data_IF_449363345100
#
_entry.id   IF_449363345100
#
_cell.length_a   1.000
_cell.length_b   1.000
_cell.length_c   1.000
_cell.angle_alpha   90.00
_cell.angle_beta   90.00
_cell.angle_gamma   90.00
#
_symmetry.space_group_name_H-M   'P 1'
#
loop_
_entity.id
_entity.type
_entity.pdbx_description
1 polymer ?
#
# COMPACT_ATOMS: atom_id res chain seq x y z
N UNK A 1 -34.81 -10.91 -6.53
CA UNK A 1 -34.41 -11.29 -7.84
C UNK A 1 -33.57 -10.68 -7.75
N UNK A 2 -32.76 -11.15 -9.33
CA UNK A 2 -31.17 -10.78 -9.51
C UNK A 2 -31.13 -8.87 -9.90
N UNK A 3 -32.39 -8.50 -10.49
CA UNK A 3 -32.56 -6.94 -10.65
C UNK A 3 -32.54 -6.10 -9.32
N UNK A 4 -32.76 -7.04 -8.17
CA UNK A 4 -32.60 -6.37 -6.70
C UNK A 4 -31.36 -6.36 -6.25
N UNK A 5 -30.65 -7.60 -6.69
CA UNK A 5 -29.27 -7.86 -5.77
C UNK A 5 -28.41 -6.84 -6.81
N UNK A 6 -28.40 -6.44 -8.22
CA UNK A 6 -28.00 -5.48 -8.93
C UNK A 6 -27.65 -4.06 -8.77
N UNK A 7 -29.33 -3.64 -8.01
CA UNK A 7 -29.47 -2.01 -7.36
C UNK A 7 -28.17 -2.35 -6.01
N UNK A 8 -28.16 -2.82 -5.57
CA UNK A 8 -27.10 -2.56 -4.42
C UNK A 8 -25.61 -2.83 -5.05
N UNK A 9 -24.99 -3.15 -6.08
CA UNK A 9 -24.13 -3.18 -6.70
C UNK A 9 -23.34 -1.84 -6.94
N UNK A 10 -21.91 -1.70 -6.70
CA UNK A 10 -21.50 -0.02 -6.69
C UNK A 10 -21.45 0.42 -8.02
N UNK A 11 -20.87 -0.62 -9.10
CA UNK A 11 -20.64 0.30 -10.89
C UNK A 11 -21.46 -0.63 -11.47
N UNK A 12 -22.01 -0.13 -13.02
CA UNK A 12 -22.26 -0.89 -14.00
C UNK A 12 -21.77 -1.79 -14.31
N UNK A 13 -20.58 -1.93 -14.47
CA UNK A 13 -19.88 -2.78 -15.26
C UNK A 13 -19.90 -4.41 -14.09
N UNK A 14 -20.05 -4.04 -12.98
CA UNK A 14 -19.78 -5.15 -11.56
C UNK A 14 -21.76 -5.66 -11.66
N UNK A 15 -22.30 -4.91 -12.84
CA UNK A 15 -23.64 -5.35 -12.21
C UNK A 15 -24.05 -6.71 -13.65
N UNK A 16 -23.43 -7.02 -14.57
CA UNK A 16 -23.50 -7.81 -15.40
C UNK A 16 -23.45 -9.49 -14.67
N UNK A 17 -24.30 -10.41 -14.75
CA UNK A 17 -24.76 -11.33 -14.75
C UNK A 17 -23.99 -12.62 -15.55
N UNK A 18 -24.31 -14.14 -15.12
CA UNK A 18 -23.54 -14.83 -16.43
C UNK A 18 -24.83 -15.33 -16.09
N UNK A 19 -25.83 -16.34 -17.20
CA UNK A 19 -26.43 -17.54 -16.89
C UNK A 19 -25.60 -18.89 -17.52
N UNK A 20 -25.30 -19.82 -16.61
CA UNK A 20 -24.46 -20.73 -17.23
C UNK A 20 -25.08 -21.79 -18.01
N UNK A 21 -26.97 -21.86 -17.91
CA UNK A 21 -27.54 -22.95 -18.95
C UNK A 21 -27.46 -22.26 -20.27
N UNK A 22 -28.08 -20.97 -20.56
CA UNK A 22 -28.53 -20.23 -21.48
C UNK A 22 -26.76 -19.50 -22.43
N UNK A 23 -25.87 -20.00 -21.78
CA UNK A 23 -24.58 -19.10 -21.95
C UNK A 23 -25.15 -18.06 -22.48
N UNK A 24 -25.61 -17.10 -21.35
CA UNK A 24 -25.95 -15.71 -21.72
C UNK A 24 -25.63 -15.05 -20.63
N UNK A 25 -25.28 -13.64 -21.00
CA UNK A 25 -25.13 -12.48 -20.16
C UNK A 25 -26.48 -11.52 -20.01
N UNK A 26 -26.71 -11.41 -18.41
CA UNK A 26 -27.75 -10.67 -18.64
C UNK A 26 -27.14 -8.73 -18.14
N UNK A 27 -27.76 -7.94 -18.52
CA UNK A 27 -27.28 -6.61 -18.46
C UNK A 27 -28.64 -6.19 -17.67
N UNK A 28 -28.61 -5.54 -16.74
CA UNK A 28 -29.88 -4.93 -16.08
C UNK A 28 -29.59 -3.25 -16.20
N UNK A 29 -28.51 -3.25 -16.91
CA UNK A 29 -27.77 -1.63 -15.56
C UNK A 29 -27.28 -1.34 -16.56
N UNK A 30 -26.94 -1.10 -18.37
CA UNK A 30 -26.54 -1.38 -19.70
C UNK A 30 -24.68 -1.23 -18.83
N UNK A 31 -23.97 -2.34 -17.66
CA UNK A 31 -23.25 -2.99 -18.04
C UNK A 31 -22.28 -3.00 -18.85
N UNK A 32 -22.87 -3.40 -19.74
CA UNK A 32 -22.03 -4.04 -21.04
C UNK A 32 -21.50 -3.22 -21.83
N UNK A 33 -22.31 -2.15 -22.44
CA UNK A 33 -21.65 -1.01 -22.89
C UNK A 33 -20.65 -0.09 -22.73
N UNK A 34 -20.83 0.29 -21.24
CA UNK A 34 -20.22 0.99 -20.20
C UNK A 34 -18.32 0.40 -19.73
N UNK A 35 -18.68 -1.09 -20.26
CA UNK A 35 -17.05 -1.89 -20.24
C UNK A 35 -16.79 -1.61 -21.60
N UNK A 36 -17.56 -1.90 -22.77
CA UNK A 36 -16.70 -1.60 -23.68
C UNK A 36 -16.25 -0.19 -24.00
N UNK A 37 -17.13 0.89 -23.45
CA UNK A 37 -16.30 2.06 -23.87
C UNK A 37 -15.53 2.50 -22.91
N UNK A 38 -15.06 1.73 -21.87
CA UNK A 38 -14.46 2.06 -20.59
C UNK A 38 -14.63 2.82 -19.74
N UNK A 39 -16.00 2.86 -19.26
CA UNK A 39 -16.25 3.57 -18.46
C UNK A 39 -16.92 3.12 -16.85
N UNK A 40 -16.59 3.77 -16.12
CA UNK A 40 -17.18 3.59 -14.71
C UNK A 40 -17.71 4.30 -14.20
N UNK A 41 -19.42 3.91 -14.27
CA UNK A 41 -20.29 4.25 -13.54
C UNK A 41 -21.01 3.80 -12.35
N UNK A 42 -21.40 4.80 -11.63
CA UNK A 42 -22.66 3.88 -10.36
C UNK A 42 -23.80 3.33 -10.78
N UNK A 43 -24.25 2.67 -10.10
CA UNK A 43 -25.66 2.28 -10.57
C UNK A 43 -26.10 3.39 -9.53
N UNK A 44 -28.00 3.83 -9.76
CA UNK A 44 -28.60 4.58 -9.11
C UNK A 44 -27.95 5.91 -9.07
N UNK A 45 -27.93 6.37 -8.33
CA UNK A 45 -27.74 8.44 -7.93
C UNK A 45 -26.75 8.21 -7.12
N UNK A 46 -25.40 8.99 -8.13
CA UNK A 46 -24.17 8.73 -7.93
C UNK A 46 -23.84 9.15 -6.05
N UNK A 47 -24.32 10.36 -5.38
CA UNK A 47 -24.53 11.45 -4.24
C UNK A 47 -24.98 10.62 -3.20
N UNK A 48 -26.03 9.98 -3.52
CA UNK A 48 -26.91 9.16 -2.48
C UNK A 48 -25.92 7.83 -2.67
N UNK A 49 -25.37 7.11 -3.69
CA UNK A 49 -24.06 5.84 -3.23
C UNK A 49 -23.19 6.50 -2.61
N UNK A 50 -21.92 7.33 -2.63
CA UNK A 50 -21.18 7.79 -2.37
C UNK A 50 -21.79 7.96 -0.38
N UNK A 51 -22.65 8.99 0.09
CA UNK A 51 -23.40 8.82 0.90
C UNK A 51 -23.31 7.79 2.01
N UNK A 52 -23.95 7.10 1.82
CA UNK A 52 -24.20 5.43 1.69
C UNK A 52 -23.59 4.81 2.43
N UNK A 53 -22.17 4.55 1.34
CA UNK A 53 -21.39 4.17 1.81
C UNK A 53 -20.05 4.51 0.96
N UNK A 54 -19.74 5.51 1.76
CA UNK A 54 -18.10 6.39 1.11
C UNK A 54 -16.91 5.27 0.78
N UNK A 55 -16.85 4.53 1.56
CA UNK A 55 -15.75 3.40 0.68
C UNK A 55 -15.56 3.21 -1.04
N UNK A 56 -16.86 3.41 -1.68
CA UNK A 56 -17.17 3.32 -3.04
C UNK A 56 -16.43 4.44 -3.45
N UNK A 57 -16.02 4.96 -3.24
CA UNK A 57 -15.30 6.53 -3.96
C UNK A 57 -13.82 5.59 -3.61
N UNK A 58 -13.40 4.62 -2.84
CA UNK A 58 -11.75 4.48 -3.22
C UNK A 58 -12.08 3.22 -4.28
N UNK A 59 -12.72 2.55 -3.97
CA UNK A 59 -13.15 1.32 -4.91
C UNK A 59 -13.29 1.71 -6.28
N UNK A 60 -13.97 3.42 -6.47
CA UNK A 60 -13.94 3.81 -7.91
C UNK A 60 -12.20 3.89 -8.61
N UNK A 61 -11.81 4.76 -7.31
CA UNK A 61 -10.05 4.94 -7.80
C UNK A 61 -9.46 3.75 -7.45
N UNK A 62 -9.64 2.66 -7.14
CA UNK A 62 -9.36 1.40 -7.71
C UNK A 62 -9.31 1.15 -9.16
N UNK A 63 -10.22 0.81 -9.09
CA UNK A 63 -11.23 0.45 -11.15
C UNK A 63 -10.19 1.23 -12.03
N UNK A 64 -10.31 2.58 -11.87
CA UNK A 64 -9.49 3.76 -12.23
C UNK A 64 -8.02 3.42 -12.68
N UNK A 65 -7.32 3.49 -11.01
CA UNK A 65 -5.93 3.26 -11.51
C UNK A 65 -5.47 1.69 -11.83
N UNK A 66 -6.47 0.71 -11.69
CA UNK A 66 -6.41 -0.95 -12.45
C UNK A 66 -6.63 -1.01 -13.86
N UNK A 67 -7.65 -0.63 -14.05
CA UNK A 67 -8.45 -1.11 -15.26
C UNK A 67 -7.48 0.55 -16.74
N UNK A 68 -7.83 1.56 -15.88
CA UNK A 68 -8.09 2.55 -16.76
C UNK A 68 -8.90 3.29 -17.35
N UNK A 69 -10.17 2.84 -16.39
CA UNK A 69 -11.51 3.68 -16.73
C UNK A 69 -11.54 4.98 -16.91
N UNK A 70 -12.26 5.39 -17.85
CA UNK A 70 -12.91 7.33 -17.08
C UNK A 70 -14.07 6.75 -16.61
N UNK A 71 -14.08 8.36 -15.12
CA UNK A 71 -15.43 8.51 -14.83
C UNK A 71 -16.67 8.94 -15.42
N UNK A 72 -17.51 8.58 -15.56
CA UNK A 72 -18.64 8.84 -16.11
C UNK A 72 -18.84 10.36 -15.62
N UNK A 73 -19.20 11.86 -16.44
CA UNK A 73 -19.18 12.56 -15.57
C UNK A 73 -20.06 13.04 -14.22
N UNK A 74 -21.65 12.63 -14.13
CA UNK A 74 -21.97 12.92 -13.19
C UNK A 74 -21.44 11.77 -11.77
N UNK A 75 -20.78 10.70 -11.87
CA UNK A 75 -20.15 9.86 -11.27
C UNK A 75 -19.15 10.81 -10.43
N UNK A 76 -17.97 11.38 -11.48
CA UNK A 76 -16.87 12.17 -11.14
C UNK A 76 -17.53 13.64 -10.35
N UNK A 77 -18.53 14.63 -10.63
CA UNK A 77 -19.32 15.53 -10.08
C UNK A 77 -19.40 14.62 -8.60
N UNK A 78 -20.14 13.88 -8.59
CA UNK A 78 -20.61 13.54 -7.03
C UNK A 78 -19.37 12.92 -6.06
N UNK A 79 -18.40 12.57 -6.74
CA UNK A 79 -16.74 12.05 -6.32
C UNK A 79 -16.70 13.48 -5.80
N UNK A 80 -16.36 14.67 -6.53
CA UNK A 80 -15.82 15.66 -5.93
C UNK A 80 -16.51 16.62 -4.82
N UNK A 81 -18.15 16.24 -4.76
CA UNK A 81 -19.11 16.75 -4.18
C UNK A 81 -19.12 15.86 -2.64
N UNK A 82 -18.72 14.66 -2.51
CA UNK A 82 -18.79 13.79 -1.75
C UNK A 82 -17.51 13.20 -1.04
N UNK A 83 -16.61 13.81 -1.29
CA UNK A 83 -15.49 13.45 -1.18
C UNK A 83 -14.79 13.50 0.59
N UNK A 84 -15.39 14.44 1.13
CA UNK A 84 -15.44 14.38 2.62
C UNK A 84 -15.99 13.29 3.28
N UNK A 85 -17.06 12.60 2.91
CA UNK A 85 -17.46 11.76 2.99
C UNK A 85 -16.74 10.69 3.77
N UNK A 86 -15.65 10.04 2.83
CA UNK A 86 -14.44 9.34 2.71
C UNK A 86 -14.49 9.26 4.63
N UNK A 87 -14.34 9.75 5.76
CA UNK A 87 -14.34 9.88 6.88
C UNK A 87 -15.42 9.17 7.68
N UNK A 88 -16.31 9.28 7.09
CA UNK A 88 -17.33 8.15 7.82
C UNK A 88 -16.91 6.71 7.50
N UNK A 89 -16.47 6.48 6.74
CA UNK A 89 -16.28 4.83 6.18
C UNK A 89 -15.71 4.23 7.14
N UNK A 90 -15.86 2.84 7.35
CA UNK A 90 -14.62 1.96 8.44
C UNK A 90 -13.32 2.20 7.75
N UNK A 91 -12.47 2.37 8.67
CA UNK A 91 -11.26 2.28 8.51
C UNK A 91 -10.78 1.08 8.26
N UNK A 92 -10.84 -0.05 8.64
CA UNK A 92 -10.55 -1.11 8.51
C UNK A 92 -10.52 -1.68 6.80
N UNK A 93 -11.91 -1.76 6.30
CA UNK A 93 -12.62 -1.53 5.17
C UNK A 93 -11.26 -0.63 4.39
N UNK A 94 -11.39 0.17 4.27
CA UNK A 94 -10.38 1.61 3.18
C UNK A 94 -8.42 0.85 3.53
N UNK A 95 -8.17 0.33 4.97
CA UNK A 95 -7.49 0.18 5.38
C UNK A 95 -6.47 -1.01 4.04
N UNK A 96 -7.79 -1.81 4.16
CA UNK A 96 -7.49 -3.48 3.46
C UNK A 96 -7.45 -2.91 1.76
N UNK A 97 -8.65 -1.92 1.28
CA UNK A 97 -8.39 -1.76 0.10
C UNK A 97 -7.38 -0.61 -0.29
N UNK A 98 -6.26 0.14 0.48
CA UNK A 98 -5.47 0.36 0.21
C UNK A 98 -4.15 -0.36 0.33
N UNK A 99 -3.92 -1.35 0.86
CA UNK A 99 -2.90 -1.88 1.26
C UNK A 99 -3.00 -3.39 -0.04
N UNK A 100 -4.47 -4.11 -0.69
CA UNK A 100 -4.79 -4.47 -1.76
C UNK A 100 -3.79 -3.71 -2.76
N UNK A 101 -4.35 -2.39 -3.25
CA UNK A 101 -3.76 -1.64 -3.73
C UNK A 101 -2.08 -1.55 -4.33
N UNK A 102 -1.27 -1.89 -3.48
CA UNK A 102 0.04 -1.84 -2.87
C UNK A 102 0.38 -2.99 -3.49
N UNK A 103 -0.66 -4.16 -3.48
CA UNK A 103 -0.26 -5.67 -4.21
C UNK A 103 -0.62 -5.67 -5.25
N UNK A 104 -1.26 -5.00 -5.91
CA UNK A 104 -2.13 -4.99 -7.46
C UNK A 104 -1.01 -4.97 -8.58
N UNK A 105 0.12 -4.37 -8.75
CA UNK A 105 0.61 -3.73 -9.61
C UNK A 105 0.34 -2.80 -10.26
N UNK A 106 -0.48 -1.40 -9.22
CA UNK A 106 -1.62 -0.31 -9.84
C UNK A 106 -1.18 0.61 -8.55
N UNK A 107 -0.24 0.52 -7.73
CA UNK A 107 -0.08 1.60 -6.29
C UNK A 107 0.36 2.91 -7.07
N UNK A 108 0.88 3.13 -7.84
CA UNK A 108 1.42 4.28 -8.40
C UNK A 108 -0.07 4.56 -8.57
N UNK A 109 -0.34 4.65 -9.65
CA UNK A 109 -1.80 5.72 -10.18
C UNK A 109 -2.37 5.73 -9.41
N UNK A 110 -2.96 4.68 -8.50
CA UNK A 110 -4.05 4.94 -7.14
C UNK A 110 -3.14 5.64 -6.23
N UNK A 111 -2.39 5.88 -5.50
CA UNK A 111 -2.17 6.53 -4.79
C UNK A 111 -1.91 7.93 -5.26
N UNK A 112 -1.26 7.89 -6.88
CA UNK A 112 -1.93 9.58 -7.75
C UNK A 112 -3.16 10.26 -7.92
N UNK A 113 -4.10 9.14 -8.14
CA UNK A 113 -5.42 9.47 -7.92
C UNK A 113 -6.33 9.96 -6.60
N UNK A 114 -5.81 9.15 -5.73
CA UNK A 114 -5.82 9.36 -4.35
C UNK A 114 -5.79 11.22 -3.66
N UNK A 115 -4.24 11.20 -4.46
CA UNK A 115 -4.25 12.78 -4.31
C UNK A 115 -4.60 13.27 -4.78
N UNK A 116 -4.90 13.47 -6.29
CA UNK A 116 -5.60 14.31 -7.20
C UNK A 116 -7.14 14.41 -6.90
N UNK A 117 -7.72 13.60 -6.62
CA UNK A 117 -8.71 13.73 -5.41
C UNK A 117 -9.34 14.60 -4.52
N UNK A 118 -7.99 14.65 -3.36
CA UNK A 118 -8.23 15.03 -2.36
C UNK A 118 -8.24 13.96 -1.59
N UNK A 119 -8.62 12.52 -1.51
CA UNK A 119 -8.92 12.05 -0.71
C UNK A 119 -8.11 11.36 0.17
N UNK A 120 -6.74 11.25 -0.46
CA UNK A 120 -5.47 11.07 0.69
C UNK A 120 -5.35 12.18 1.25
N UNK A 121 -5.85 13.15 1.43
CA UNK A 121 -5.89 14.48 2.24
C UNK A 121 -6.50 13.73 3.55
N UNK A 122 -7.87 13.63 3.31
CA UNK A 122 -8.58 13.15 4.26
C UNK A 122 -8.23 11.93 5.19
N UNK A 123 -7.97 10.85 4.42
CA UNK A 123 -6.90 9.37 5.23
C UNK A 123 -5.90 9.28 5.79
N UNK A 124 -4.72 10.22 4.68
CA UNK A 124 -3.32 10.09 4.76
C UNK A 124 -2.60 11.36 5.07
N UNK A 125 -2.99 12.29 5.98
CA UNK A 125 -3.09 13.89 5.71
C UNK A 125 -1.04 14.26 5.38
N UNK A 126 -0.33 13.46 6.37
CA UNK A 126 1.08 13.01 6.45
C UNK A 126 1.45 13.10 5.30
N UNK A 127 0.91 12.09 4.52
CA UNK A 127 1.15 11.64 3.02
C UNK A 127 0.97 12.35 1.91
N UNK A 128 0.12 12.91 2.22
CA UNK A 128 -0.62 13.88 1.66
C UNK A 128 0.53 15.11 1.52
N UNK A 129 0.62 15.51 2.23
CA UNK A 129 1.71 16.49 2.52
C UNK A 129 3.05 16.47 1.99
N UNK A 130 3.32 15.13 2.41
CA UNK A 130 5.00 14.84 1.43
C UNK A 130 4.76 14.64 -0.01
N UNK A 131 3.59 14.35 -0.33
CA UNK A 131 3.12 13.92 -2.00
C UNK A 131 3.21 15.61 -2.69
N UNK A 132 2.58 16.49 -1.79
CA UNK A 132 2.39 17.84 -2.12
C UNK A 132 3.79 18.42 -2.66
N UNK A 133 5.23 17.73 -1.86
CA UNK A 133 6.36 18.63 -1.84
C UNK A 133 7.69 17.70 -3.00
N UNK A 134 8.18 18.43 -3.09
CA UNK A 134 8.92 17.62 -4.29
C UNK A 134 9.83 16.45 -4.10
N UNK A 135 9.80 16.03 -3.24
CA UNK A 135 9.92 14.60 -2.43
C UNK A 135 9.17 13.52 -3.04
N UNK A 136 8.21 14.05 -3.47
CA UNK A 136 7.08 12.54 -4.36
C UNK A 136 7.62 12.12 -5.73
N UNK A 137 8.14 12.75 -6.09
CA UNK A 137 9.12 11.60 -7.29
C UNK A 137 9.33 10.70 -6.69
N UNK A 138 10.39 10.42 -6.12
CA UNK A 138 11.15 9.03 -5.25
C UNK A 138 10.08 7.95 -4.99
N UNK A 139 9.00 8.73 -4.13
CA UNK A 139 7.96 8.22 -3.71
C UNK A 139 7.11 7.48 -5.12
N UNK A 140 6.94 8.15 -5.81
CA UNK A 140 6.37 7.24 -7.14
C UNK A 140 7.11 6.33 -8.29
N UNK A 141 8.74 6.89 -7.92
CA UNK A 141 9.37 6.16 -8.72
C UNK A 141 9.46 4.66 -7.78
N UNK A 142 9.24 4.62 -6.51
CA UNK A 142 9.60 3.58 -5.82
C UNK A 142 8.41 2.74 -5.70
N UNK A 143 7.15 3.45 -6.11
CA UNK A 143 5.72 2.59 -6.34
C UNK A 143 5.45 2.20 -7.49
N UNK A 144 6.29 2.82 -8.57
CA UNK A 144 6.29 2.10 -10.00
C UNK A 144 6.94 1.04 -10.21
N UNK A 145 8.34 1.12 -9.64
CA UNK A 145 9.04 -0.09 -9.30
C UNK A 145 8.72 -1.79 -8.68
N UNK A 146 7.49 -1.23 -7.69
CA UNK A 146 6.57 -2.48 -6.52
C UNK A 146 5.67 -2.62 -8.01
N UNK A 147 5.08 -1.79 -8.51
CA UNK A 147 4.26 -2.54 -9.94
C UNK A 147 4.97 -3.15 -10.96
N UNK A 148 6.04 -3.03 -11.10
CA UNK A 148 6.73 -3.19 -12.17
C UNK A 148 7.17 -4.88 -11.76
N UNK A 149 7.53 -5.06 -11.05
CA UNK A 149 8.31 -6.32 -9.96
C UNK A 149 6.83 -7.09 -9.71
N UNK A 150 5.62 -6.77 -9.19
CA UNK A 150 4.46 -7.40 -9.45
C UNK A 150 3.69 -8.29 -10.70
N UNK A 151 3.81 -7.18 -11.81
CA UNK A 151 3.26 -7.11 -12.84
C UNK A 151 4.63 -8.60 -13.80
N UNK A 152 5.97 -8.47 -13.46
CA UNK A 152 6.81 -9.12 -13.99
C UNK A 152 7.01 -11.01 -13.21
N UNK A 153 6.77 -11.26 -11.65
CA UNK A 153 6.96 -12.07 -10.41
C UNK A 153 5.31 -12.61 -10.82
N UNK A 154 4.30 -12.02 -11.11
CA UNK A 154 3.58 -12.34 -10.68
C UNK A 154 2.49 -12.11 -9.21
N UNK A 155 3.41 -12.08 -8.46
CA UNK A 155 3.44 -12.25 -6.61
C UNK A 155 4.26 -10.77 -6.27
N UNK A 156 3.24 -10.17 -5.39
CA UNK A 156 3.53 -9.03 -4.33
C UNK A 156 4.27 -9.22 -3.35
N UNK A 157 5.35 -8.30 -3.01
CA UNK A 157 5.76 -8.26 -1.94
C UNK A 157 5.03 -8.12 -0.27
N UNK A 158 5.84 -8.96 0.48
CA UNK A 158 4.82 -8.23 2.18
C UNK A 158 4.46 -7.32 2.45
N UNK A 159 3.23 -7.25 2.59
CA UNK A 159 2.76 -5.90 3.16
C UNK A 159 3.64 -4.69 4.12
N UNK A 160 4.46 -5.13 4.93
CA UNK A 160 5.12 -4.99 5.95
C UNK A 160 6.49 -3.96 4.94
N UNK A 161 7.19 -4.68 3.85
CA UNK A 161 7.89 -3.99 2.64
C UNK A 161 7.66 -2.98 1.93
N UNK A 162 6.25 -3.28 1.16
CA UNK A 162 5.32 -2.03 0.50
C UNK A 162 5.13 -0.80 1.31
N UNK A 163 4.48 -1.19 2.92
CA UNK A 163 4.42 0.33 3.68
C UNK A 163 5.57 0.74 3.83
N UNK A 164 6.71 -0.21 3.77
CA UNK A 164 8.04 0.58 4.74
C UNK A 164 8.50 1.45 3.04
N UNK A 165 7.96 0.84 2.21
CA UNK A 165 8.80 1.18 0.84
C UNK A 165 7.87 3.23 0.25
N UNK A 166 6.43 3.33 0.93
CA UNK A 166 5.64 4.10 0.40
C UNK A 166 6.44 5.16 1.37
N UNK A 167 6.65 5.06 3.03
CA UNK A 167 7.01 5.49 4.30
C UNK A 167 8.42 6.19 3.84
N UNK A 168 9.40 5.19 3.11
CA UNK A 168 10.58 5.51 3.14
C UNK A 168 11.40 6.98 2.38
N UNK A 169 10.61 7.45 1.60
CA UNK A 169 10.90 8.85 1.07
C UNK A 169 10.76 9.84 2.00
N UNK A 170 9.76 9.88 2.97
CA UNK A 170 9.15 10.12 3.80
C UNK A 170 10.17 10.38 5.07
N UNK A 171 10.87 9.37 5.52
CA UNK A 171 11.53 8.86 6.73
C UNK A 171 13.01 9.62 6.62
N UNK A 172 13.36 9.39 4.56
CA UNK A 172 14.60 10.09 4.50
C UNK A 172 14.95 10.70 4.80
N UNK A 173 14.10 11.87 3.74
CA UNK A 173 13.89 13.61 4.01
C UNK A 173 14.10 14.10 5.41
N UNK A 174 13.15 13.34 6.47
CA UNK A 174 12.91 13.92 7.87
C UNK A 174 14.43 13.62 8.57
N UNK A 175 14.84 12.24 8.56
CA UNK A 175 16.65 12.25 8.66
C UNK A 175 17.63 13.27 8.33
N UNK A 176 17.92 13.30 7.22
CA UNK A 176 18.43 14.75 6.18
C UNK A 176 17.81 16.06 7.25
N UNK A 177 17.11 16.47 7.08
CA UNK A 177 16.67 17.79 7.51
C UNK A 177 16.74 17.69 9.10
N UNK A 178 16.67 16.95 9.88
CA UNK A 178 17.08 16.63 11.55
C UNK A 178 18.36 16.81 11.60
N UNK A 179 19.24 15.94 10.67
CA UNK A 179 21.08 16.13 10.68
C UNK A 179 20.98 17.58 10.37
N UNK A 180 21.10 18.20 9.17
CA UNK A 180 21.31 19.13 8.66
C UNK A 180 20.39 20.77 10.12
N UNK A 181 19.71 20.04 10.50
CA UNK A 181 19.32 21.03 11.95
C UNK A 181 20.18 21.14 12.98
N UNK A 182 20.42 19.77 13.30
CA UNK A 182 21.32 19.45 14.59
C UNK A 182 22.80 19.04 14.55
N UNK A 183 23.17 18.60 13.53
CA UNK A 183 24.71 18.46 13.10
C UNK A 183 25.06 17.07 13.18
N UNK A 184 24.13 16.31 13.92
CA UNK A 184 24.02 15.01 14.66
C UNK A 184 23.29 13.91 13.68
N UNK A 185 24.17 12.98 13.78
CA UNK A 185 23.71 11.39 13.10
C UNK A 185 22.96 10.52 13.68
N UNK A 186 21.75 10.13 13.84
CA UNK A 186 21.07 8.97 14.91
C UNK A 186 21.51 7.99 14.62
N UNK A 187 21.84 7.48 15.72
CA UNK A 187 22.05 6.03 15.71
C UNK A 187 21.01 4.96 15.11
N UNK A 188 21.02 4.09 14.87
CA UNK A 188 20.46 2.64 14.25
C UNK A 188 19.45 2.51 15.71
N UNK A 189 19.04 2.63 16.66
CA UNK A 189 18.60 2.68 17.81
C UNK A 189 17.34 3.36 17.69
N UNK A 190 18.08 4.95 17.76
CA UNK A 190 17.31 6.34 17.60
C UNK A 190 16.18 6.01 15.90
N UNK A 191 16.75 5.78 14.52
CA UNK A 191 16.28 5.34 13.57
C UNK A 191 14.97 4.31 13.60
N UNK A 192 15.42 3.31 13.98
CA UNK A 192 14.33 2.42 14.67
C UNK A 192 13.02 3.19 15.41
N UNK A 193 13.06 3.46 16.49
CA UNK A 193 12.11 4.91 17.13
C UNK A 193 11.49 5.63 16.15
N UNK A 194 12.52 6.23 15.98
CA UNK A 194 11.78 7.30 14.56
C UNK A 194 10.90 6.81 13.82
N UNK A 195 11.27 5.35 12.84
CA UNK A 195 10.41 4.48 12.02
C UNK A 195 8.93 4.23 12.31
N UNK A 196 8.91 3.35 13.75
CA UNK A 196 8.11 3.82 14.56
C UNK A 196 6.74 4.95 14.74
N UNK A 197 7.59 5.86 15.24
CA UNK A 197 6.76 7.19 15.36
C UNK A 197 6.44 7.23 14.04
N UNK A 198 7.23 7.30 13.21
CA UNK A 198 6.69 7.77 11.29
C UNK A 198 5.01 7.35 11.23
N UNK A 199 5.81 5.81 10.97
CA UNK A 199 4.19 5.08 11.05
C UNK A 199 2.88 5.46 11.64
N UNK A 200 2.88 5.61 12.73
CA UNK A 200 1.92 6.35 14.11
C UNK A 200 1.74 7.38 13.38
N UNK A 201 2.52 8.27 13.38
CA UNK A 201 1.94 9.65 12.59
C UNK A 201 1.53 9.45 11.13
N UNK A 202 1.37 9.04 10.39
CA UNK A 202 1.43 8.58 8.90
C UNK A 202 -0.16 7.97 9.06
N UNK A 203 -0.75 7.31 9.69
CA UNK A 203 -1.88 6.08 9.71
C UNK A 203 -2.26 6.13 10.78
N UNK A 204 -1.73 6.93 12.01
CA UNK A 204 -2.88 6.91 13.36
C UNK A 204 -4.21 8.08 13.27
N UNK A 205 -4.30 9.20 12.10
CA UNK A 205 -5.10 10.16 11.69
C UNK A 205 -6.51 9.50 11.58
N UNK A 206 -6.76 8.06 11.00
CA UNK A 206 -7.58 7.17 10.34
C UNK A 206 -7.39 5.85 10.80
N UNK A 207 -5.90 5.32 10.62
CA UNK A 207 -6.16 4.21 10.43
C UNK A 207 -5.56 3.33 12.01
N UNK A 208 -5.82 2.66 12.29
CA UNK A 208 -4.87 1.58 13.36
C UNK A 208 -4.71 0.32 12.22
N UNK A 209 -3.05 0.51 12.36
CA UNK A 209 -2.35 -0.68 11.96
C UNK A 209 -2.18 -1.75 13.01
N UNK A 210 -2.00 -3.34 12.46
CA UNK A 210 -1.97 -4.33 13.17
C UNK A 210 -0.34 -4.27 13.44
N UNK A 211 -0.29 -4.41 14.50
CA UNK A 211 0.83 -4.31 15.87
C UNK A 211 2.18 -5.06 14.91
N UNK A 212 1.78 -6.38 14.69
CA UNK A 212 2.67 -7.58 14.12
C UNK A 212 2.99 -6.46 12.41
N UNK A 213 2.34 -6.24 11.87
CA UNK A 213 2.59 -5.32 10.46
C UNK A 213 3.13 -3.98 10.99
N UNK A 214 3.11 -3.28 11.81
CA UNK A 214 3.61 -1.98 12.17
C UNK A 214 5.16 -2.37 12.49
N UNK A 215 5.32 -3.17 14.02
CA UNK A 215 6.79 -3.67 14.04
C UNK A 215 8.00 -4.36 13.08
N UNK A 216 7.02 -4.91 11.95
CA UNK A 216 7.48 -5.50 10.65
C UNK A 216 8.01 -4.27 9.64
N UNK A 217 7.41 -3.76 9.65
CA UNK A 217 7.59 -2.23 8.63
C UNK A 217 8.72 -1.28 9.25
N UNK A 218 8.22 -0.84 10.27
CA UNK A 218 9.50 -0.08 11.42
C UNK A 218 10.41 -0.84 11.32
N UNK A 219 10.92 -2.28 11.31
CA UNK A 219 12.17 -2.77 11.56
C UNK A 219 12.84 -2.97 9.92
N UNK A 220 12.07 -3.03 9.26
CA UNK A 220 12.09 -3.11 7.33
C UNK A 220 12.85 -1.79 6.97
N UNK A 221 12.12 -0.57 7.53
CA UNK A 221 12.48 0.76 7.10
C UNK A 221 14.00 1.35 7.98
N UNK A 222 13.75 0.86 9.35
CA UNK A 222 15.32 1.20 9.81
C UNK A 222 16.75 0.46 9.52
N UNK A 223 16.21 -0.73 8.88
CA UNK A 223 17.31 -2.13 8.61
C UNK A 223 18.06 -1.12 7.12
N UNK A 224 16.73 -0.48 6.35
CA UNK A 224 17.55 0.56 5.22
C UNK A 224 18.67 1.31 5.06
N UNK A 225 18.97 1.97 7.16
CA UNK A 225 19.89 2.84 7.06
C UNK A 225 20.92 1.72 7.79
N UNK A 226 20.75 0.65 8.35
CA UNK A 226 21.93 -0.22 8.36
C UNK A 226 22.49 -0.57 7.46
N UNK A 227 21.84 -0.96 6.18
CA UNK A 227 22.63 -0.92 4.65
C UNK A 227 23.41 -0.19 3.90
N UNK A 228 22.68 1.38 4.42
CA UNK A 228 23.45 2.30 3.91
C UNK A 228 22.90 3.49 5.33
N UNK A 229 23.91 3.15 5.93
CA UNK A 229 24.10 4.49 6.56
C UNK A 229 24.86 5.91 6.41
N UNK A 230 23.42 6.82 7.20
CA UNK A 230 24.02 8.20 6.79
C UNK A 230 25.36 9.21 7.03
N UNK A 231 25.98 8.20 7.77
CA UNK A 231 27.16 8.74 7.86
C UNK A 231 28.21 8.68 6.38
N UNK A 232 27.43 7.70 5.10
CA UNK A 232 28.16 7.08 4.05
C UNK A 232 29.15 6.45 4.24
N UNK A 233 29.83 5.83 5.58
CA UNK A 233 30.51 4.47 5.77
C UNK A 233 30.25 3.45 5.45
N UNK A 234 29.89 2.66 4.61
CA UNK A 234 29.05 1.46 4.22
C UNK A 234 30.65 0.72 4.78
N UNK A 235 29.60 -0.61 5.95
CA UNK A 235 30.05 -1.50 7.05
C UNK A 235 29.83 -2.68 6.12
N UNK A 236 30.97 -3.29 6.44
CA UNK A 236 30.65 -5.02 6.60
C UNK A 236 29.45 -5.67 6.92
N UNK A 237 28.82 -5.87 5.78
CA UNK A 237 27.23 -6.88 6.03
C UNK A 237 27.80 -7.86 7.28
N UNK A 238 26.78 -7.69 8.72
CA UNK A 238 26.96 -9.13 9.94
C UNK A 238 25.73 -9.38 9.77
N UNK A 239 25.21 -10.68 9.67
CA UNK A 239 24.36 -11.30 9.82
C UNK A 239 23.93 -10.42 11.44
N UNK A 240 22.49 -10.39 11.52
CA UNK A 240 21.81 -9.77 12.75
C UNK A 240 20.61 -11.37 12.86
N UNK A 241 20.31 -11.71 14.32
CA UNK A 241 19.02 -12.04 14.27
C UNK A 241 17.39 -11.36 14.00
N UNK A 242 17.68 -10.60 13.34
CA UNK A 242 16.59 -10.04 12.77
C UNK A 242 16.09 -10.51 12.00
N UNK A 243 14.17 -11.20 12.58
CA UNK A 243 13.54 -11.74 12.18
C UNK A 243 12.72 -11.29 10.53
N UNK A 244 13.41 -9.88 10.62
CA UNK A 244 12.40 -9.22 9.02
C UNK A 244 13.80 -8.55 8.05
N UNK A 245 14.89 -9.79 8.58
CA UNK A 245 16.14 -9.37 7.59
C UNK A 245 15.85 -9.56 6.01
N UNK A 246 15.15 -10.74 5.59
CA UNK A 246 14.69 -10.87 4.20
C UNK A 246 13.95 -10.06 3.67
N UNK A 247 12.78 -9.24 4.55
CA UNK A 247 12.20 -7.95 4.26
C UNK A 247 12.54 -6.84 4.11
N UNK A 248 13.64 -6.35 4.45
CA UNK A 248 14.49 -5.39 4.79
C UNK A 248 15.62 -5.69 2.76
N UNK A 249 15.77 -6.45 2.85
CA UNK A 249 16.57 -6.80 1.64
C UNK A 249 15.62 -6.96 0.64
N UNK A 250 14.52 -7.64 0.60
CA UNK A 250 13.61 -7.09 -0.52
C UNK A 250 13.58 -5.75 -1.11
N UNK A 251 12.91 -5.07 -0.01
CA UNK A 251 13.08 -3.16 0.05
C UNK A 251 14.33 -2.97 -0.43
N UNK A 252 15.69 -2.90 0.30
CA UNK A 252 16.75 -2.65 -0.43
C UNK A 252 17.34 -3.12 -2.39
N UNK A 253 16.48 -4.04 -2.16
CA UNK A 253 16.83 -4.64 -4.33
C UNK A 253 15.70 -3.38 -4.89
N UNK A 254 14.64 -3.17 -4.35
CA UNK A 254 14.04 -2.16 -4.61
C UNK A 254 14.30 -1.08 -5.02
N UNK A 255 15.14 -0.59 -4.00
CA UNK A 255 15.64 0.93 -3.95
C UNK A 255 17.18 0.75 -5.36
N UNK A 256 17.57 -0.48 -5.16
CA UNK A 256 18.58 -0.21 -6.26
C UNK A 256 18.57 -0.14 -7.64
N UNK A 257 17.05 -0.63 -7.74
CA UNK A 257 16.25 0.28 -8.84
C UNK A 257 16.32 1.63 -9.21
N UNK A 258 16.36 2.14 -8.31
CA UNK A 258 16.81 4.11 -8.20
C UNK A 258 17.80 4.66 -8.13
N UNK A 259 18.42 3.29 -7.41
CA UNK A 259 20.15 3.70 -7.06
C UNK A 259 20.84 2.91 -7.09
N UNK A 260 21.05 2.86 -8.74
CA UNK A 260 22.36 1.36 -9.14
C UNK A 260 23.66 1.35 -8.57
N UNK A 261 24.08 2.14 -7.93
CA UNK A 261 25.06 2.06 -7.14
C UNK A 261 25.37 1.82 -5.91
N UNK A 262 24.15 0.99 -5.38
CA UNK A 262 23.74 0.59 -4.23
C UNK A 262 23.91 -0.65 -4.47
N UNK A 263 23.94 -1.43 -5.88
CA UNK A 263 23.73 -2.75 -5.91
C UNK A 263 24.96 -3.79 -5.40
N UNK A 264 26.33 -3.50 -5.74
CA UNK A 264 27.08 -4.22 -5.24
C UNK A 264 27.36 -4.18 -3.93
N UNK A 265 26.36 -3.24 -2.98
CA UNK A 265 26.20 -3.30 -1.36
C UNK A 265 25.18 -4.13 -1.46
N UNK A 266 24.03 -4.36 -1.78
CA UNK A 266 23.00 -5.34 -2.05
C UNK A 266 23.69 -7.08 -2.15
N UNK A 267 24.75 -7.12 -3.39
CA UNK A 267 24.85 -8.36 -3.51
C UNK A 267 25.86 -8.67 -2.22
N UNK A 268 26.57 -7.91 -1.40
CA UNK A 268 27.33 -8.39 -0.63
C UNK A 268 26.57 -9.05 0.90
N UNK A 269 24.92 -8.13 1.09
CA UNK A 269 24.18 -7.99 2.38
C UNK A 269 23.51 -9.52 1.69
N UNK A 270 23.21 -9.50 0.46
CA UNK A 270 22.43 -10.68 -0.09
C UNK A 270 23.35 -12.33 0.34
N UNK A 271 24.56 -12.77 -0.01
CA UNK A 271 25.31 -13.86 0.42
C UNK A 271 25.09 -13.76 1.67
N UNK A 272 24.85 -12.70 2.87
CA UNK A 272 24.70 -13.49 4.33
C UNK A 272 23.75 -14.37 4.48
N UNK A 273 24.16 -15.48 5.10
CA UNK A 273 22.80 -16.44 5.48
C UNK A 273 21.96 -16.09 6.17
N UNK A 274 21.07 -16.79 5.43
CA UNK A 274 19.75 -16.94 6.04
C UNK A 274 19.62 -17.31 7.39
N UNK A 275 19.12 -16.41 8.30
CA UNK A 275 18.56 -17.56 9.73
C UNK A 275 17.67 -18.30 9.03
N UNK A 276 17.97 -19.54 10.05
CA UNK A 276 16.63 -20.52 9.92
C UNK A 276 15.14 -20.91 10.32
N UNK A 277 14.81 -19.26 10.59
CA UNK A 277 13.65 -18.79 10.87
C UNK A 277 13.08 -18.13 9.96
N UNK A 278 13.67 -17.43 8.75
CA UNK A 278 12.88 -17.37 7.63
C UNK A 278 12.62 -18.35 6.20
N UNK A 279 13.07 -19.34 6.68
CA UNK A 279 12.40 -20.41 5.90
C UNK A 279 11.08 -20.92 5.98
N UNK A 280 10.80 -20.36 7.41
CA UNK A 280 9.22 -21.08 8.10
C UNK A 280 8.21 -19.80 7.52
N UNK A 281 7.58 -19.79 6.10
CA UNK A 281 6.20 -19.00 5.82
C UNK A 281 6.09 -18.16 7.23
N UNK A 282 6.24 -17.02 6.91
CA UNK A 282 5.85 -16.06 8.39
C UNK A 282 4.02 -15.91 8.06
N UNK A 283 4.07 -16.22 6.91
CA UNK A 283 2.31 -16.25 6.61
C UNK A 283 1.46 -17.68 6.97
N UNK A 284 2.19 -18.43 7.55
CA UNK A 284 1.18 -20.21 8.10
C UNK A 284 1.98 -19.88 9.27
N UNK A 285 1.61 -19.14 10.65
CA UNK A 285 1.55 -19.23 11.80
C UNK A 285 0.65 -20.27 12.28
N UNK A 286 0.63 -21.39 12.06
CA UNK A 286 -0.20 -22.52 12.57
C UNK A 286 -0.15 -22.38 13.89
N UNK A 287 -1.41 -22.55 14.36
CA UNK A 287 -1.65 -22.47 15.90
C UNK A 287 -0.94 -23.34 16.78
N UNK A 288 0.20 -22.63 17.69
CA UNK A 288 1.14 -23.75 18.65
C UNK A 288 -0.22 -24.49 19.35
N UNK A 289 -0.12 -26.03 18.82
CA UNK A 289 -0.83 -27.11 19.85
C UNK A 289 -0.56 -26.95 21.40
N UNK A 290 -1.53 -26.39 21.93
CA UNK A 290 -1.33 -26.28 23.36
C UNK A 290 -1.32 -27.71 23.73
N UNK A 291 0.24 -27.81 24.43
CA UNK A 291 0.73 -29.10 24.86
C UNK A 291 -0.29 -29.13 26.41
N UNK A 292 -0.77 -30.52 26.29
CA UNK A 292 -1.60 -31.21 27.62
C UNK A 292 -0.91 -31.20 28.75
N UNK A 293 -0.99 -30.29 29.46
CA UNK A 293 -0.12 -30.78 30.68
C UNK A 293 -0.77 -32.06 31.16
N UNK A 294 0.38 -32.87 31.76
CA UNK A 294 -0.19 -34.23 32.38
C UNK A 294 -0.23 -33.77 33.87
N UNK A 295 -1.53 -33.95 34.27
CA UNK A 295 -1.56 -33.95 36.10
C UNK A 295 -0.75 -35.02 36.04
N UNK A 296 0.18 -34.78 37.17
CA UNK A 296 0.90 -35.79 38.77
C UNK A 296 -0.11 -35.67 39.53
#
# INVERSE_FOLDING_TARGET
>A
AEEEDVLRRDFTINGLFYNPREQTVIDYVQGYPDLEQRILRTIGQPDLRFIQDPVRMIRLIKFCARFQFEIDPPTHEALLNCKEEIVKSSPVRILEELLRMLESGSARPFFHLLHEYGLLRSLLPALSHHVAQDSCAVMMQLLQQIDEEVKERGKAADRSVLLAALLFPMMHAHLLQQIEKTGQIPHLGQIAEQAEKLIDYAFSPFFKLPRKLQGAASSVLASQYRFVPLDGRLRKPKAAGDPYFSYALNLFKIRCALEPDLLPYYEKWSEIPRSSYEEEDLSEARPRRRRRRRRV
#
